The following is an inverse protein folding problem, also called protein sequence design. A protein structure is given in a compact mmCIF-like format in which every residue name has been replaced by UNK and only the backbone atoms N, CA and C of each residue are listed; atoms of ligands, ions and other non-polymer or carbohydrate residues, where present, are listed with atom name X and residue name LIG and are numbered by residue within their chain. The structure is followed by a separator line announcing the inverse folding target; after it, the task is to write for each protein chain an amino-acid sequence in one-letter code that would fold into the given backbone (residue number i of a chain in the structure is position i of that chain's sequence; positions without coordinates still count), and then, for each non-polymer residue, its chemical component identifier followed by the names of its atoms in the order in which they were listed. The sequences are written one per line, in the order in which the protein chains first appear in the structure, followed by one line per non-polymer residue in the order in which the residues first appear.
data_IF_113631930694
#
_entry.id   IF_113631930694
#
_cell.length_a   1.000
_cell.length_b   1.000
_cell.length_c   1.000
_cell.angle_alpha   90.00
_cell.angle_beta   90.00
_cell.angle_gamma   90.00
#
_symmetry.space_group_name_H-M   'P 1'
#
loop_
_entity.id
_entity.type
_entity.pdbx_description
1 polymer ?
#
# COMPACT_ATOMS: atom_id res chain seq x y z
N UNK A 1 10.64 4.71 -38.19
CA UNK A 1 11.37 3.73 -37.15
C UNK A 1 10.96 2.26 -36.64
N UNK A 2 11.53 1.29 -36.94
CA UNK A 2 11.07 0.55 -36.36
C UNK A 2 10.64 0.08 -34.77
N UNK A 3 9.77 -0.04 -34.23
CA UNK A 3 8.98 -0.24 -32.86
C UNK A 3 9.44 -1.57 -32.23
N UNK A 4 9.84 -1.48 -30.90
CA UNK A 4 9.54 -2.98 -30.69
C UNK A 4 8.46 -3.60 -30.70
N UNK A 5 8.24 -4.95 -30.98
CA UNK A 5 6.96 -5.48 -30.67
C UNK A 5 6.44 -6.19 -29.59
N UNK A 6 4.94 -5.72 -29.23
CA UNK A 6 4.35 -6.00 -28.29
C UNK A 6 4.64 -7.40 -27.83
N UNK A 7 4.53 -7.96 -26.54
CA UNK A 7 4.74 -9.11 -26.22
C UNK A 7 3.54 -10.22 -26.53
N UNK A 8 1.97 -9.41 -26.63
CA UNK A 8 0.93 -9.76 -26.52
C UNK A 8 0.23 -9.19 -28.28
N UNK A 9 0.42 -10.26 -29.44
CA UNK A 9 -0.49 -9.58 -30.52
C UNK A 9 0.35 -10.42 -31.71
N UNK A 10 -0.27 -10.31 -33.14
CA UNK A 10 -0.02 -11.13 -34.10
C UNK A 10 1.81 -11.15 -34.47
N UNK A 11 1.94 -12.22 -33.96
CA UNK A 11 3.63 -12.16 -34.38
C UNK A 11 3.98 -11.48 -36.10
N UNK A 12 3.24 -11.39 -36.97
CA UNK A 12 3.45 -11.31 -38.20
C UNK A 12 3.29 -10.26 -38.19
N UNK A 13 2.83 -9.07 -37.45
CA UNK A 13 2.90 -7.78 -37.93
C UNK A 13 4.69 -7.19 -37.20
N UNK A 14 4.69 -6.23 -38.30
CA UNK A 14 5.77 -5.35 -37.71
C UNK A 14 5.37 -3.93 -37.71
N UNK A 15 5.61 -3.32 -36.91
CA UNK A 15 4.74 -2.29 -35.90
C UNK A 15 6.48 -1.21 -36.41
N UNK A 16 6.20 0.13 -37.33
CA UNK A 16 6.65 1.44 -37.36
C UNK A 16 6.13 2.59 -37.18
N UNK A 17 6.67 3.32 -36.64
CA UNK A 17 6.88 4.65 -36.29
C UNK A 17 6.62 5.75 -37.41
N UNK A 18 6.19 6.48 -38.09
CA UNK A 18 5.85 6.82 -39.42
C UNK A 18 6.12 8.30 -38.76
N UNK A 19 7.75 9.11 -39.59
CA UNK A 19 7.72 10.84 -39.27
C UNK A 19 7.11 11.64 -39.05
N UNK A 20 5.19 11.55 -39.30
CA UNK A 20 3.95 12.37 -38.61
C UNK A 20 3.84 12.31 -37.37
N UNK A 21 4.90 11.00 -36.59
CA UNK A 21 4.54 10.31 -34.89
C UNK A 21 3.63 9.45 -35.26
N UNK A 22 2.54 8.55 -36.01
CA UNK A 22 1.85 7.83 -35.93
C UNK A 22 2.20 6.32 -35.33
N UNK A 23 1.98 5.37 -35.28
CA UNK A 23 2.44 4.23 -35.10
C UNK A 23 1.65 3.35 -36.16
N UNK A 24 2.15 2.51 -37.09
CA UNK A 24 1.27 1.88 -37.91
C UNK A 24 1.88 -0.16 -38.07
N UNK A 25 0.81 -0.90 -37.99
CA UNK A 25 1.29 -2.32 -38.12
C UNK A 25 1.16 -2.58 -39.75
N UNK A 26 1.91 -3.54 -40.14
CA UNK A 26 2.34 -4.01 -41.48
C UNK A 26 2.00 -5.69 -41.32
N UNK A 27 1.36 -5.96 -41.59
CA UNK A 27 1.43 -7.43 -41.74
C UNK A 27 2.68 -8.00 -42.70
N UNK A 28 3.33 -8.56 -42.15
CA UNK A 28 4.65 -9.26 -43.16
C UNK A 28 4.57 -9.72 -44.70
N UNK A 29 3.71 -10.58 -44.69
CA UNK A 29 3.61 -10.60 -45.82
C UNK A 29 2.97 -9.65 -47.30
N UNK A 30 2.79 -8.52 -46.36
CA UNK A 30 2.38 -7.37 -47.35
C UNK A 30 3.84 -6.55 -47.45
N UNK A 31 5.02 -6.59 -47.14
CA UNK A 31 6.23 -5.94 -47.12
C UNK A 31 7.01 -6.80 -48.38
N UNK A 32 6.97 -5.52 -49.29
CA UNK A 32 7.64 -6.11 -50.55
C UNK A 32 9.24 -5.97 -50.50
N UNK A 33 9.81 -5.06 -49.73
CA UNK A 33 10.70 -4.56 -49.49
C UNK A 33 11.15 -3.90 -48.05
N UNK A 34 12.05 -4.23 -47.53
CA UNK A 34 12.70 -3.52 -46.07
C UNK A 34 14.47 -2.56 -46.40
N UNK A 35 14.25 -1.76 -46.46
CA UNK A 35 15.77 -1.29 -46.44
C UNK A 35 15.79 -0.24 -45.43
N UNK A 36 17.43 -0.75 -44.71
CA UNK A 36 17.93 0.61 -43.53
C UNK A 36 18.45 1.30 -44.07
N UNK A 37 17.54 2.52 -43.46
CA UNK A 37 18.28 3.99 -43.65
C UNK A 37 19.30 4.23 -42.96
N UNK A 38 19.45 4.29 -41.60
CA UNK A 38 20.09 4.50 -40.89
C UNK A 38 20.06 3.73 -38.95
N UNK A 39 20.61 3.99 -38.52
CA UNK A 39 20.56 3.73 -36.77
C UNK A 39 19.93 4.16 -35.59
N UNK A 40 18.73 3.98 -35.20
CA UNK A 40 18.66 4.80 -33.88
C UNK A 40 18.80 4.03 -32.53
N UNK A 41 20.05 5.03 -31.64
CA UNK A 41 19.72 4.59 -30.51
C UNK A 41 19.25 5.33 -29.59
N UNK A 42 18.54 4.93 -28.28
CA UNK A 42 17.82 5.73 -28.00
C UNK A 42 18.91 6.07 -26.36
N UNK A 43 18.72 7.16 -25.75
CA UNK A 43 19.35 7.63 -24.83
C UNK A 43 19.03 7.08 -24.13
N UNK A 44 20.51 6.60 -23.42
CA UNK A 44 20.92 6.13 -22.13
C UNK A 44 20.72 6.32 -20.75
N UNK A 45 19.61 5.45 -20.49
CA UNK A 45 19.48 6.20 -18.77
C UNK A 45 20.28 5.44 -18.06
N UNK A 46 20.95 6.09 -17.06
CA UNK A 46 21.78 5.60 -16.11
C UNK A 46 20.68 5.50 -14.80
N UNK A 47 20.60 4.07 -14.53
CA UNK A 47 19.93 3.78 -13.19
C UNK A 47 20.56 3.56 -11.82
N UNK A 48 20.78 3.96 -10.72
CA UNK A 48 21.83 3.98 -9.96
C UNK A 48 21.41 1.83 -9.77
N UNK A 49 22.59 1.25 -9.43
CA UNK A 49 22.18 0.20 -8.95
C UNK A 49 21.38 -0.27 -7.47
N UNK A 50 20.79 -1.09 -7.60
CA UNK A 50 19.58 -1.52 -6.58
C UNK A 50 20.50 -1.41 -5.01
N UNK A 51 19.92 -0.77 -4.10
CA UNK A 51 20.54 -0.78 -2.89
C UNK A 51 21.52 0.41 -2.48
N UNK A 52 21.67 0.90 -3.59
CA UNK A 52 22.92 2.21 -3.53
C UNK A 52 21.91 3.80 -3.32
N UNK A 53 22.74 3.99 -2.19
CA UNK A 53 21.97 5.45 -1.58
C UNK A 53 22.19 6.52 -2.32
N UNK A 54 21.56 7.10 -2.83
CA UNK A 54 22.24 8.28 -3.81
C UNK A 54 21.87 9.66 -2.46
N UNK A 55 22.53 10.66 -2.73
CA UNK A 55 21.87 12.29 -1.89
C UNK A 55 22.29 13.42 -2.62
N UNK A 56 21.40 13.91 -2.45
CA UNK A 56 21.69 15.85 -3.19
C UNK A 56 21.55 16.50 -1.78
N UNK A 57 21.84 17.59 -2.21
CA UNK A 57 21.81 18.87 -1.04
C UNK A 57 20.76 19.71 -0.69
N UNK A 58 20.05 19.97 -0.35
CA UNK A 58 18.91 20.43 0.19
C UNK A 58 18.49 21.24 1.32
N UNK A 59 18.11 22.18 1.60
CA UNK A 59 17.48 23.07 2.54
C UNK A 59 16.40 21.91 3.63
N UNK A 60 16.74 21.90 4.39
CA UNK A 60 16.35 21.05 5.70
C UNK A 60 16.70 19.97 6.45
N UNK A 61 16.05 18.84 7.32
CA UNK A 61 16.34 17.53 7.74
C UNK A 61 16.82 16.33 6.49
N UNK A 62 17.30 15.65 6.41
CA UNK A 62 16.82 14.49 5.62
C UNK A 62 15.67 13.74 5.82
N UNK A 63 15.65 13.38 4.08
CA UNK A 63 14.44 12.26 4.01
C UNK A 63 14.51 11.12 2.95
N UNK A 64 14.45 9.86 3.49
CA UNK A 64 14.68 8.58 2.89
C UNK A 64 13.48 8.34 2.01
N UNK A 65 13.61 8.29 0.49
CA UNK A 65 13.04 7.80 -0.51
C UNK A 65 13.21 6.52 -0.89
N UNK A 66 12.64 5.58 -0.18
CA UNK A 66 12.65 4.05 -0.86
C UNK A 66 11.68 3.64 -2.25
N UNK A 67 12.13 3.77 -3.32
CA UNK A 67 11.51 3.45 -4.55
C UNK A 67 11.46 1.62 -4.55
N UNK A 68 10.02 1.79 -4.39
CA UNK A 68 10.08 -0.59 -4.70
C UNK A 68 9.53 -0.17 -6.11
N UNK A 69 9.11 0.39 -7.14
CA UNK A 69 8.53 0.40 -8.05
C UNK A 69 7.43 0.93 -8.55
N UNK A 70 5.97 0.95 -8.69
CA UNK A 70 5.06 1.74 -9.29
C UNK A 70 5.74 2.88 -10.48
N UNK A 71 4.68 3.13 -11.08
CA UNK A 71 4.50 3.92 -12.57
C UNK A 71 4.81 5.54 -11.86
N UNK A 72 4.65 6.58 -10.40
CA UNK A 72 5.05 7.61 -9.84
C UNK A 72 6.07 8.27 -10.53
N UNK A 73 7.15 7.59 -10.99
CA UNK A 73 8.71 8.19 -11.16
C UNK A 73 8.61 7.49 -12.61
N UNK A 74 8.21 7.94 -14.07
CA UNK A 74 8.56 7.29 -15.45
C UNK A 74 8.68 8.77 -16.47
N UNK A 75 9.39 8.30 -17.36
CA UNK A 75 9.77 9.60 -18.39
C UNK A 75 9.15 8.85 -19.70
N UNK A 76 8.61 9.28 -20.24
CA UNK A 76 8.18 9.22 -21.70
C UNK A 76 9.28 9.58 -23.41
N UNK A 77 9.81 8.33 -23.58
CA UNK A 77 10.75 8.67 -24.87
C UNK A 77 9.87 9.31 -25.96
N UNK A 78 9.70 10.43 -26.37
CA UNK A 78 8.54 11.07 -27.42
C UNK A 78 9.10 10.23 -28.61
N UNK A 79 9.96 10.02 -29.00
CA UNK A 79 10.83 9.40 -30.32
C UNK A 79 10.12 7.83 -30.59
N UNK A 80 10.32 7.21 -29.03
CA UNK A 80 10.25 5.94 -29.08
C UNK A 80 8.45 5.48 -29.32
N UNK A 81 8.14 6.66 -28.03
CA UNK A 81 6.74 6.41 -27.48
C UNK A 81 6.70 5.28 -26.18
N UNK A 82 8.20 5.07 -25.57
CA UNK A 82 8.08 3.97 -24.78
C UNK A 82 8.04 4.92 -23.97
N UNK A 83 7.23 4.49 -22.42
CA UNK A 83 7.21 4.96 -21.28
C UNK A 83 8.51 3.90 -20.31
N UNK A 84 9.57 4.76 -19.66
CA UNK A 84 10.46 4.39 -18.92
C UNK A 84 10.44 4.32 -16.90
N UNK A 85 10.67 3.45 -16.39
CA UNK A 85 11.00 3.98 -15.21
C UNK A 85 11.95 4.44 -14.65
N UNK A 86 11.82 5.68 -14.22
CA UNK A 86 13.17 6.30 -13.81
C UNK A 86 13.10 6.58 -12.23
N UNK A 87 14.24 6.36 -11.65
CA UNK A 87 14.57 5.92 -10.52
C UNK A 87 16.40 6.70 -10.28
N UNK A 88 16.07 7.97 -10.96
CA UNK A 88 17.67 8.11 -10.60
C UNK A 88 16.65 10.03 -9.59
N UNK A 89 17.93 10.42 -8.81
CA UNK A 89 17.35 11.76 -8.25
C UNK A 89 17.42 13.11 -8.95
N UNK A 90 18.40 12.77 -10.44
CA UNK A 90 18.71 13.88 -11.07
C UNK A 90 17.10 14.04 -12.22
N UNK A 91 16.58 13.03 -12.39
CA UNK A 91 15.13 13.02 -13.09
C UNK A 91 14.57 12.98 -12.21
N UNK A 92 14.34 12.98 -10.95
CA UNK A 92 13.07 13.24 -9.79
C UNK A 92 13.05 14.65 -9.70
N UNK A 93 14.58 15.14 -9.93
CA UNK A 93 14.20 16.59 -9.35
C UNK A 93 14.36 17.53 -11.11
N UNK A 94 14.69 17.04 -12.25
CA UNK A 94 13.91 17.31 -13.36
C UNK A 94 12.60 17.28 -13.70
N UNK A 95 11.98 16.67 -13.13
CA UNK A 95 10.34 16.84 -12.75
C UNK A 95 10.01 17.16 -12.02
N UNK A 96 9.95 17.35 -10.79
CA UNK A 96 9.84 17.80 -9.24
C UNK A 96 10.75 18.78 -9.24
N UNK A 97 11.40 19.91 -9.56
CA UNK A 97 11.78 20.72 -8.78
C UNK A 97 11.74 21.39 -7.02
N UNK A 98 10.08 21.56 -7.27
CA UNK A 98 10.04 22.03 -5.51
C UNK A 98 10.84 20.87 -4.86
N UNK A 99 10.80 19.97 -5.02
CA UNK A 99 11.25 19.14 -4.16
C UNK A 99 12.69 19.72 -3.42
N UNK A 100 13.32 20.00 -4.00
CA UNK A 100 15.21 20.96 -3.96
C UNK A 100 14.84 22.01 -2.45
N UNK A 101 14.01 22.61 -2.51
CA UNK A 101 13.24 23.79 -1.57
C UNK A 101 12.74 23.02 0.00
N UNK A 102 12.34 21.71 -0.21
CA UNK A 102 11.43 20.95 1.14
C UNK A 102 12.51 20.68 2.06
N UNK A 103 13.74 19.57 1.33
CA UNK A 103 14.18 18.61 2.22
C UNK A 103 15.58 18.50 1.40
N UNK A 104 16.29 17.58 1.93
CA UNK A 104 17.84 16.79 1.50
C UNK A 104 17.12 15.41 0.87
N UNK A 105 17.46 14.67 0.13
CA UNK A 105 16.69 13.41 -0.57
C UNK A 105 17.90 13.02 -0.16
N UNK A 106 17.28 11.41 0.34
CA UNK A 106 18.71 10.44 -0.32
C UNK A 106 17.41 9.61 -0.85
N UNK A 107 17.94 8.99 -1.90
CA UNK A 107 16.68 7.62 -2.67
C UNK A 107 17.95 6.60 -2.82
N UNK A 108 17.17 5.02 -2.19
CA UNK A 108 17.60 4.19 -2.63
C UNK A 108 15.93 3.37 -3.48
N UNK A 109 17.24 2.74 -4.71
CA UNK A 109 16.36 1.93 -5.83
C UNK A 109 16.05 0.37 -4.76
N UNK A 110 15.37 -0.09 -4.35
CA UNK A 110 15.21 -1.19 -2.93
C UNK A 110 15.04 -2.48 -4.20
N UNK A 111 13.59 -1.69 -4.81
CA UNK A 111 13.42 -2.98 -5.66
C UNK A 111 12.65 -2.35 -6.82
N UNK A 112 11.95 -2.82 -7.86
CA UNK A 112 11.23 -2.57 -9.36
C UNK A 112 10.05 -3.27 -9.66
N UNK A 113 8.88 -3.55 -8.73
CA UNK A 113 7.55 -4.46 -9.01
C UNK A 113 6.69 -3.73 -9.09
N UNK A 114 5.38 -4.28 -9.78
CA UNK A 114 4.45 -4.38 -9.84
C UNK A 114 3.69 -4.39 -8.11
N UNK A 115 3.00 -3.97 -7.98
CA UNK A 115 2.50 -3.46 -6.32
C UNK A 115 1.58 -4.86 -6.52
N UNK A 116 0.79 -5.40 -7.45
CA UNK A 116 0.22 -6.82 -7.59
C UNK A 116 1.05 -7.97 -7.27
N UNK A 117 2.53 -8.03 -7.69
CA UNK A 117 3.83 -8.55 -7.17
C UNK A 117 4.10 -8.66 -5.71
N UNK A 118 3.79 -7.66 -5.32
CA UNK A 118 4.03 -7.88 -3.25
C UNK A 118 3.81 -8.07 -2.30
N UNK A 119 4.43 -8.58 -1.56
CA UNK A 119 4.37 -10.15 -0.68
C UNK A 119 4.90 -9.68 0.58
N UNK A 120 4.74 -10.81 1.76
CA UNK A 120 5.07 -10.48 3.11
C UNK A 120 6.76 -10.21 3.27
N UNK A 121 7.16 -11.21 2.20
CA UNK A 121 9.06 -10.95 2.20
C UNK A 121 9.23 -9.45 2.01
N UNK A 122 9.27 -9.11 0.71
CA UNK A 122 8.88 -7.17 0.48
C UNK A 122 8.78 -6.45 1.27
N UNK A 123 7.73 -6.88 1.86
CA UNK A 123 7.27 -5.91 2.84
C UNK A 123 8.26 -5.73 4.55
N UNK A 124 8.81 -6.84 4.56
CA UNK A 124 10.23 -7.39 5.55
C UNK A 124 11.29 -6.22 5.11
N UNK A 125 11.41 -6.36 3.67
CA UNK A 125 12.55 -5.81 3.35
C UNK A 125 12.92 -4.40 3.05
N UNK A 126 11.17 -3.72 3.07
CA UNK A 126 11.09 -2.10 2.78
C UNK A 126 10.56 -1.69 4.44
N UNK A 127 10.64 -2.55 5.50
CA UNK A 127 10.65 -2.20 6.70
C UNK A 127 12.12 -2.17 7.15
N UNK A 128 12.83 -2.85 6.75
CA UNK A 128 14.33 -2.87 6.70
C UNK A 128 15.10 -2.06 6.64
N UNK A 129 14.73 -1.60 5.32
CA UNK A 129 15.30 0.14 4.86
C UNK A 129 14.51 1.12 5.50
N UNK A 130 13.64 1.12 6.23
CA UNK A 130 12.83 2.44 6.84
C UNK A 130 13.82 2.41 8.10
N UNK A 131 13.82 1.51 8.60
CA UNK A 131 14.44 0.88 10.00
C UNK A 131 16.04 1.52 9.82
N UNK A 132 16.63 1.26 8.72
CA UNK A 132 17.91 1.62 8.89
C UNK A 132 18.25 3.19 8.60
N UNK A 133 17.49 3.26 7.92
CA UNK A 133 17.02 5.20 7.44
C UNK A 133 17.04 5.95 8.61
N UNK A 134 15.95 5.22 9.08
CA UNK A 134 16.26 6.00 10.97
C UNK A 134 17.13 6.41 11.88
N UNK A 135 17.63 5.00 11.73
CA UNK A 135 19.07 4.33 12.39
C UNK A 135 19.86 5.20 12.05
N UNK A 136 19.98 6.28 10.52
CA UNK A 136 21.21 7.02 10.41
C UNK A 136 20.57 8.21 10.58
N UNK A 137 19.27 8.53 11.04
CA UNK A 137 19.26 9.81 11.28
C UNK A 137 18.21 10.93 10.30
N UNK A 138 17.25 9.92 9.49
CA UNK A 138 16.51 10.74 8.78
C UNK A 138 15.72 11.17 9.68
N UNK A 139 14.97 12.53 9.18
CA UNK A 139 14.02 13.24 9.69
C UNK A 139 12.31 12.23 9.17
N UNK A 140 12.52 11.56 8.53
CA UNK A 140 10.96 10.59 7.57
C UNK A 140 11.76 9.88 6.50
N UNK A 141 10.51 9.05 6.00
CA UNK A 141 10.54 8.14 5.11
C UNK A 141 9.72 8.17 4.05
N UNK A 142 9.75 8.42 2.63
CA UNK A 142 8.61 8.31 1.49
C UNK A 142 9.11 6.93 0.80
N UNK A 143 7.65 6.61 1.03
CA UNK A 143 7.82 4.90 -0.09
C UNK A 143 7.56 5.06 -1.28
N UNK A 144 7.96 4.98 -2.50
CA UNK A 144 7.29 5.29 -3.67
C UNK A 144 6.86 3.71 -4.04
N UNK A 145 5.57 3.96 -4.30
CA UNK A 145 5.12 2.26 -4.33
C UNK A 145 3.86 2.71 -5.41
N UNK A 146 3.45 0.97 -5.85
CA UNK A 146 2.45 0.94 -6.89
C UNK A 146 0.77 0.95 -5.73
N UNK A 147 -0.15 1.33 -6.51
CA UNK A 147 -1.35 1.43 -5.80
C UNK A 147 -2.49 0.31 -5.42
N UNK A 148 -1.71 -0.40 -6.22
CA UNK A 148 -2.95 -1.72 -5.85
C UNK A 148 -3.03 -2.65 -4.22
N UNK A 149 -1.20 -2.76 -4.22
CA UNK A 149 -1.28 -3.22 -2.41
C UNK A 149 -0.35 -2.28 -1.61
N UNK A 150 -0.90 -0.99 -2.18
CA UNK A 150 -0.49 0.33 -1.11
C UNK A 150 -0.70 0.37 0.13
N UNK A 151 -2.08 -0.14 0.72
CA UNK A 151 -3.04 0.18 1.73
C UNK A 151 -2.33 -1.13 2.74
N UNK A 152 -1.65 -2.55 2.11
CA UNK A 152 -1.47 -3.63 2.54
C UNK A 152 0.21 -3.39 3.39
N UNK A 153 1.05 -2.88 2.49
CA UNK A 153 2.21 -2.65 2.83
C UNK A 153 2.25 -1.23 3.78
N UNK A 154 1.45 -0.51 4.12
CA UNK A 154 1.64 0.49 4.66
C UNK A 154 0.84 -0.20 6.11
N UNK A 155 0.19 -0.89 6.27
CA UNK A 155 -0.32 -1.39 7.35
C UNK A 155 0.66 -2.39 8.02
N UNK A 156 1.50 -3.30 7.38
CA UNK A 156 2.56 -3.72 7.57
C UNK A 156 4.10 -2.95 8.03
N UNK A 157 3.95 -1.81 7.36
CA UNK A 157 5.32 -0.75 8.07
C UNK A 157 4.35 0.01 9.33
N UNK A 158 3.35 -0.28 9.50
CA UNK A 158 2.55 0.47 10.93
C UNK A 158 3.17 -0.66 12.26
N UNK A 159 2.89 -1.87 11.76
CA UNK A 159 3.02 -2.94 12.72
C UNK A 159 4.62 -3.09 12.90
N UNK A 160 5.75 -3.14 11.97
CA UNK A 160 7.24 -3.79 12.19
C UNK A 160 7.61 -2.14 12.74
N UNK A 161 7.34 -0.81 12.27
CA UNK A 161 8.06 0.40 12.80
C UNK A 161 7.18 1.06 14.37
N UNK A 162 6.74 0.42 15.02
CA UNK A 162 5.21 0.62 16.00
C UNK A 162 5.49 1.85 16.70
N UNK A 163 7.06 2.49 16.75
CA UNK A 163 7.66 3.61 17.32
C UNK A 163 8.53 4.21 16.65
N UNK A 164 8.71 5.35 16.12
CA UNK A 164 9.77 5.53 15.29
C UNK A 164 10.11 6.94 15.40
N UNK A 165 11.29 7.74 14.62
CA UNK A 165 11.78 8.73 15.25
C UNK A 165 11.21 10.06 14.21
N UNK A 166 10.26 9.43 13.00
CA UNK A 166 9.49 10.31 11.79
C UNK A 166 8.81 9.33 11.18
N UNK A 167 7.66 9.92 10.44
CA UNK A 167 6.26 9.23 9.62
C UNK A 167 7.50 8.85 8.80
N UNK A 168 6.35 7.65 8.24
CA UNK A 168 6.29 6.74 7.21
C UNK A 168 5.45 7.14 5.61
N UNK A 169 5.69 8.17 5.00
CA UNK A 169 5.23 8.39 4.10
C UNK A 169 4.33 7.31 2.64
N UNK A 170 3.60 6.65 3.00
CA UNK A 170 3.58 5.65 1.14
C UNK A 170 2.72 6.23 0.60
N UNK A 171 3.14 6.75 -0.76
CA UNK A 171 2.51 7.51 -2.02
C UNK A 171 3.20 6.60 -3.11
N UNK A 172 1.70 6.67 -4.06
CA UNK A 172 1.49 6.53 -5.38
C UNK A 172 0.91 7.49 -6.57
N UNK A 173 0.80 7.06 -7.77
CA UNK A 173 -0.49 7.78 -8.25
C UNK A 173 -1.42 6.75 -9.17
N UNK A 174 -2.38 7.10 -9.74
CA UNK A 174 -3.38 6.67 -10.13
C UNK A 174 -3.44 6.46 -11.84
N UNK A 175 -2.95 8.00 -12.14
CA UNK A 175 -2.65 8.33 -13.08
C UNK A 175 -1.27 8.14 -13.64
N UNK A 176 -0.50 7.41 -14.26
CA UNK A 176 1.01 7.32 -15.03
C UNK A 176 1.59 8.74 -15.04
N UNK A 177 2.80 8.57 -14.72
CA UNK A 177 3.15 9.88 -14.25
C UNK A 177 3.95 10.83 -16.01
N UNK A 178 3.82 9.86 -16.85
CA UNK A 178 3.88 10.45 -18.11
C UNK A 178 3.40 11.06 -18.80
N UNK A 179 1.69 11.26 -17.98
CA UNK A 179 0.54 12.05 -18.81
C UNK A 179 0.66 13.76 -18.02
N UNK A 180 -0.20 14.73 -18.30
CA UNK A 180 0.09 15.76 -17.80
C UNK A 180 -0.75 15.71 -16.89
N UNK A 181 -2.25 15.34 -16.52
CA UNK A 181 -3.01 15.14 -15.61
C UNK A 181 -2.67 14.18 -14.92
N UNK A 182 -1.32 14.00 -13.99
CA UNK A 182 -1.12 13.10 -13.75
C UNK A 182 -1.07 13.77 -12.18
N UNK A 183 -1.65 12.92 -11.00
CA UNK A 183 -1.49 12.61 -10.05
C UNK A 183 -0.55 12.52 -8.88
N UNK A 184 0.39 12.43 -9.74
CA UNK A 184 2.07 11.83 -9.40
C UNK A 184 2.64 12.60 -8.45
N UNK A 185 2.75 14.11 -8.92
CA UNK A 185 3.76 15.38 -8.47
C UNK A 185 2.91 15.78 -7.05
N UNK A 186 1.93 16.19 -7.30
CA UNK A 186 1.23 16.71 -5.82
C UNK A 186 1.07 15.39 -4.69
N UNK A 187 1.01 14.00 -5.07
CA UNK A 187 0.92 12.61 -3.92
C UNK A 187 2.15 13.31 -3.35
N UNK A 188 3.18 12.67 -4.27
CA UNK A 188 4.78 13.07 -4.04
C UNK A 188 5.16 14.17 -3.17
N UNK A 189 4.85 15.59 -3.44
CA UNK A 189 5.04 16.98 -2.90
C UNK A 189 4.55 16.71 -1.61
N UNK A 190 3.49 16.14 -1.42
CA UNK A 190 2.61 16.50 -0.12
C UNK A 190 2.83 15.03 0.37
N UNK A 191 3.47 13.83 0.33
CA UNK A 191 4.60 12.90 0.98
C UNK A 191 5.72 13.60 1.37
N UNK A 192 6.30 14.09 0.85
CA UNK A 192 7.50 14.82 1.48
C UNK A 192 7.73 15.42 2.00
N UNK A 193 6.15 16.82 2.57
CA UNK A 193 6.01 17.83 3.15
C UNK A 193 5.23 16.81 4.64
N UNK A 194 5.26 15.58 4.55
CA UNK A 194 4.39 14.73 5.76
C UNK A 194 5.86 14.46 5.99
N UNK A 195 6.86 13.49 5.47
CA UNK A 195 7.91 13.31 5.99
C UNK A 195 8.84 13.99 6.47
N UNK A 196 8.56 15.55 6.22
CA UNK A 196 9.96 16.37 6.77
C UNK A 196 9.01 17.39 7.91
N UNK A 197 7.69 17.42 7.93
CA UNK A 197 7.16 18.11 8.94
C UNK A 197 6.38 17.71 9.53
N UNK A 198 5.55 16.36 9.44
CA UNK A 198 4.68 16.05 10.33
C UNK A 198 4.92 15.65 11.94
N UNK A 199 3.80 16.61 12.81
CA UNK A 199 4.22 16.17 14.23
C UNK A 199 4.32 14.29 14.65
N UNK A 200 3.65 13.75 13.65
CA UNK A 200 3.09 12.08 14.07
C UNK A 200 4.50 11.60 13.45
N UNK A 201 4.59 10.31 13.57
CA UNK A 201 5.74 9.43 13.19
C UNK A 201 4.90 8.19 13.48
N UNK A 202 3.91 7.87 12.51
CA UNK A 202 3.10 6.67 11.85
C UNK A 202 3.31 6.54 10.18
N UNK A 203 3.19 5.51 10.40
CA UNK A 203 3.03 4.54 8.83
C UNK A 203 1.59 5.62 8.49
N UNK A 204 1.63 5.82 6.93
CA UNK A 204 0.35 6.54 6.29
C UNK A 204 0.53 6.64 4.96
N UNK A 205 -0.71 6.46 4.56
CA UNK A 205 -0.96 6.84 2.90
C UNK A 205 -1.50 7.62 2.48
N UNK A 206 -0.63 8.49 1.60
CA UNK A 206 -0.44 10.13 0.80
C UNK A 206 -1.18 10.00 -0.01
N UNK A 207 -2.29 10.31 -0.44
CA UNK A 207 -2.93 10.38 -1.72
C UNK A 207 -4.14 11.33 -1.59
N UNK A 208 -4.60 11.54 -3.05
CA UNK A 208 -5.43 12.70 -3.04
C UNK A 208 -6.59 12.24 -2.53
N UNK A 209 -7.10 13.62 -1.87
CA UNK A 209 -8.62 13.67 -1.30
C UNK A 209 -10.04 13.52 -2.20
N UNK A 210 -10.13 14.33 -2.89
CA UNK A 210 -10.56 14.88 -3.84
C UNK A 210 -10.55 14.37 -5.53
N UNK A 211 -10.89 14.20 -5.66
CA UNK A 211 -10.82 14.27 -8.21
C UNK A 211 -9.98 15.72 -8.37
N UNK A 212 -10.13 16.38 -7.80
CA UNK A 212 -9.47 18.08 -7.90
C UNK A 212 -8.11 17.92 -7.23
N UNK A 213 -6.94 18.81 -7.55
CA UNK A 213 -5.86 19.01 -7.35
C UNK A 213 -6.11 19.77 -6.65
N UNK A 214 -4.69 19.96 -5.13
CA UNK A 214 -4.71 21.07 -4.22
C UNK A 214 -5.04 20.50 -2.47
N UNK A 215 -5.46 19.53 -2.72
CA UNK A 215 -5.43 18.71 -0.86
C UNK A 215 -5.23 16.95 -1.55
N UNK A 216 -4.23 16.72 -0.57
CA UNK A 216 -3.54 15.14 -0.10
C UNK A 216 -4.71 15.48 1.16
N UNK A 217 -4.87 13.43 1.05
CA UNK A 217 -5.35 13.25 2.14
C UNK A 217 -4.19 12.44 3.24
N UNK A 218 -4.23 12.70 4.03
CA UNK A 218 -3.28 11.54 5.30
C UNK A 218 -4.06 10.69 6.02
N UNK A 219 -4.03 9.32 5.44
CA UNK A 219 -4.39 8.34 5.84
C UNK A 219 -3.84 7.29 6.90
N UNK A 220 -3.97 6.79 8.03
CA UNK A 220 -3.11 5.89 8.49
C UNK A 220 -3.27 4.19 8.09
N UNK A 221 -1.89 4.47 8.06
CA UNK A 221 -1.92 3.11 7.50
C UNK A 221 -2.57 1.91 7.50
N UNK A 222 -3.02 1.73 8.72
CA UNK A 222 -3.79 0.30 9.72
C UNK A 222 -4.91 0.68 9.25
N UNK A 223 -5.68 1.36 8.74
CA UNK A 223 -7.04 1.96 8.47
C UNK A 223 -7.27 3.05 7.25
N UNK A 224 -6.32 2.40 6.25
CA UNK A 224 -6.76 3.04 5.23
C UNK A 224 -6.83 1.56 3.66
N UNK A 225 -8.06 1.83 3.16
CA UNK A 225 -8.06 1.08 1.90
C UNK A 225 -8.17 1.58 0.59
N UNK A 226 -7.81 1.14 -0.92
CA UNK A 226 -8.10 1.24 -2.10
C UNK A 226 -9.75 0.75 -2.18
N UNK A 227 -10.39 1.69 -2.37
CA UNK A 227 -12.06 1.75 -2.83
C UNK A 227 -12.51 1.77 -4.10
N UNK A 228 -11.32 2.44 -4.84
CA UNK A 228 -11.79 2.69 -6.05
C UNK A 228 -10.42 2.37 -6.97
N UNK A 229 -11.09 1.29 -8.52
CA UNK A 229 -10.03 0.77 -9.29
C UNK A 229 -9.09 1.58 -9.75
N UNK A 230 -9.65 3.67 -9.83
CA UNK A 230 -8.40 4.37 -10.90
C UNK A 230 -9.18 5.81 -10.38
N UNK A 231 -10.01 6.54 -9.40
CA UNK A 231 -10.03 7.62 -9.25
C UNK A 231 -8.96 7.85 -8.82
N UNK A 232 -8.55 9.22 -8.33
CA UNK A 232 -7.08 9.89 -7.40
C UNK A 232 -7.40 9.64 -5.58
N UNK A 233 -8.99 9.98 -5.59
CA UNK A 233 -9.39 10.07 -4.58
C UNK A 233 -10.03 8.62 -3.98
N UNK A 234 -8.93 7.24 -4.80
CA UNK A 234 -9.17 6.12 -4.57
C UNK A 234 -9.15 5.40 -3.16
N UNK A 235 -8.51 6.18 -2.06
CA UNK A 235 -7.65 5.78 -1.14
C UNK A 235 -8.95 6.32 0.27
N UNK A 236 -9.75 5.78 0.93
CA UNK A 236 -10.62 5.78 2.12
C UNK A 236 -10.05 5.25 3.08
N UNK A 237 -10.31 6.17 4.08
CA UNK A 237 -10.11 5.67 6.16
C UNK A 237 -11.25 4.83 6.36
N UNK A 238 -11.37 3.84 6.50
CA UNK A 238 -12.02 2.88 7.18
C UNK A 238 -12.26 3.26 8.50
N UNK A 239 -13.02 3.16 9.45
CA UNK A 239 -13.54 2.99 10.54
C UNK A 239 -12.66 4.26 11.42
N UNK A 240 -12.71 5.18 10.68
CA UNK A 240 -11.36 6.16 10.84
C UNK A 240 -11.56 7.64 9.65
N UNK A 241 -11.14 9.03 10.52
CA UNK A 241 -10.82 9.48 9.65
C UNK A 241 -9.27 9.93 9.18
N UNK A 242 -8.97 10.33 7.90
CA UNK A 242 -7.88 10.95 7.84
C UNK A 242 -6.91 11.51 8.53
N UNK A 243 -5.73 11.30 9.54
CA UNK A 243 -4.88 11.81 10.55
C UNK A 243 -4.73 13.29 10.22
N UNK A 244 -4.70 13.54 9.07
CA UNK A 244 -3.59 14.90 8.78
C UNK A 244 -4.68 15.22 7.03
N UNK A 245 -4.40 16.15 6.95
CA UNK A 245 -4.79 17.10 5.32
C UNK A 245 -3.19 17.61 4.77
N UNK A 246 -2.38 17.83 3.71
CA UNK A 246 -1.71 18.76 2.98
C UNK A 246 -2.37 19.34 2.26
N UNK A 247 -2.45 20.84 2.46
CA UNK A 247 -3.33 21.88 1.17
C UNK A 247 -1.62 22.49 0.34
N UNK A 248 -1.58 21.80 -0.33
CA UNK A 248 -0.04 21.25 -1.43
C UNK A 248 0.29 22.69 -1.69
N UNK A 249 -1.24 24.12 -2.07
CA UNK A 249 0.02 25.31 -2.03
C UNK A 249 0.39 25.90 -0.97
N UNK A 250 0.09 25.93 -0.18
CA UNK A 250 0.38 26.46 1.35
C UNK A 250 1.90 25.55 1.86
N UNK A 251 2.12 24.38 1.36
CA UNK A 251 2.98 23.65 1.58
C UNK A 251 2.84 23.18 3.49
N UNK A 252 1.36 23.01 3.54
CA UNK A 252 1.37 22.53 5.35
C UNK A 252 0.38 21.68 5.09
N UNK A 253 0.95 21.07 6.61
CA UNK A 253 0.12 19.59 6.99
C UNK A 253 -0.61 20.09 8.07
N UNK A 254 -2.05 20.21 7.52
CA UNK A 254 -3.16 20.77 9.17
C UNK A 254 -4.04 19.02 9.64
N UNK A 255 -3.57 19.07 10.87
CA UNK A 255 -3.71 17.74 11.22
C UNK A 255 -5.40 18.08 11.65
N UNK A 256 -6.29 16.68 11.60
CA UNK A 256 -7.62 16.69 11.18
C UNK A 256 -7.90 16.06 13.25
N UNK A 257 -6.61 15.37 13.35
CA UNK A 257 -6.55 15.38 14.86
C UNK A 257 -6.00 15.22 15.99
N UNK A 258 -5.92 15.48 17.28
CA UNK A 258 -4.90 15.11 17.96
C UNK A 258 -4.34 14.11 18.33
N UNK A 259 -4.70 13.06 18.02
CA UNK A 259 -4.73 11.94 18.96
C UNK A 259 -3.91 11.04 17.50
N UNK A 260 -2.57 11.10 17.89
CA UNK A 260 -1.47 10.67 16.97
C UNK A 260 -0.61 9.88 17.96
N UNK A 261 0.44 8.97 17.31
CA UNK A 261 1.89 8.62 17.87
C UNK A 261 2.73 9.55 17.17
N UNK A 262 3.21 10.29 18.50
CA UNK A 262 4.24 11.32 18.36
C UNK A 262 5.68 10.36 17.85
N UNK A 263 6.80 11.47 17.42
CA UNK A 263 7.76 10.97 17.80
C UNK A 263 8.75 10.16 18.63
N UNK A 264 9.27 9.18 18.73
CA UNK A 264 9.61 8.49 19.57
C UNK A 264 11.17 7.69 18.91
N UNK A 265 12.00 6.44 20.24
CA UNK A 265 12.48 5.61 19.67
C UNK A 265 11.87 4.75 19.13
N UNK A 266 12.97 4.19 17.97
CA UNK A 266 13.14 3.51 16.91
C UNK A 266 12.85 2.01 17.83
N UNK A 267 11.52 1.39 17.15
CA UNK A 267 11.70 -0.47 17.24
C UNK A 267 11.47 -0.86 16.13
N UNK A 268 12.13 -1.87 15.57
CA UNK A 268 11.67 -2.70 14.30
C UNK A 268 11.71 -4.17 14.28
N UNK A 269 10.53 -4.57 13.96
CA UNK A 269 10.42 -5.85 14.17
C UNK A 269 9.84 -6.36 12.35
N UNK A 270 10.42 -6.44 11.25
CA UNK A 270 10.42 -6.57 10.08
C UNK A 270 9.96 -7.91 9.72
N UNK A 271 9.44 -8.37 10.18
CA UNK A 271 9.45 -10.08 10.06
C UNK A 271 8.00 -10.61 9.66
N UNK A 272 7.74 -10.74 8.96
CA UNK A 272 6.25 -11.67 8.42
C UNK A 272 6.18 -12.60 7.73
N UNK A 273 5.47 -13.13 8.20
CA UNK A 273 4.70 -15.28 7.91
C UNK A 273 4.19 -14.99 6.31
N UNK A 274 4.93 -15.78 5.58
CA UNK A 274 3.96 -16.02 4.13
C UNK A 274 2.97 -16.68 4.02
N UNK A 275 2.68 -17.41 5.14
CA UNK A 275 1.90 -18.95 5.07
C UNK A 275 0.33 -18.25 6.02
N UNK A 276 0.11 -17.55 5.68
CA UNK A 276 -1.08 -16.61 6.42
C UNK A 276 -2.11 -16.72 4.80
N UNK A 277 -3.20 -17.54 5.54
CA UNK A 277 -4.43 -16.79 3.97
C UNK A 277 -5.83 -15.93 4.57
N UNK A 278 -6.12 -15.62 3.13
CA UNK A 278 -7.07 -14.24 3.63
C UNK A 278 -8.35 -14.83 3.02
N UNK A 279 -9.54 -15.33 3.46
CA UNK A 279 -9.95 -16.13 2.99
C UNK A 279 -11.85 -14.97 2.98
N UNK A 280 -12.10 -14.80 1.62
CA UNK A 280 -13.55 -14.09 1.49
C UNK A 280 -14.77 -15.27 1.92
N UNK A 281 -15.65 -15.06 2.47
CA UNK A 281 -16.56 -16.04 3.06
C UNK A 281 -17.87 -15.61 1.98
N UNK A 282 -18.17 -16.51 1.06
CA UNK A 282 -19.90 -16.20 0.39
C UNK A 282 -20.51 -17.55 0.81
N UNK A 283 -22.03 -17.09 0.03
CA UNK A 283 -23.10 -17.98 0.13
C UNK A 283 -22.83 -19.41 -0.80
N UNK A 284 -22.86 -20.53 0.34
CA UNK A 284 -22.04 -22.13 -0.47
C UNK A 284 -20.70 -22.55 -0.51
N UNK A 285 -19.64 -21.16 0.16
CA UNK A 285 -18.38 -21.51 0.40
C UNK A 285 -17.94 -22.84 1.04
N UNK A 286 -17.22 -23.96 -0.08
CA UNK A 286 -17.20 -25.45 0.44
C UNK A 286 -16.08 -25.54 1.62
N UNK A 287 -16.43 -26.34 2.37
CA UNK A 287 -15.36 -26.27 3.49
C UNK A 287 -13.97 -26.69 3.40
N UNK A 288 -13.92 -27.41 1.74
CA UNK A 288 -12.99 -27.89 1.32
C UNK A 288 -12.13 -26.87 1.25
N UNK A 289 -11.79 -25.51 0.93
CA UNK A 289 -11.19 -24.67 0.94
C UNK A 289 -10.37 -24.44 2.27
N UNK A 290 -10.89 -24.24 3.22
CA UNK A 290 -10.80 -24.42 4.70
C UNK A 290 -9.62 -25.73 5.01
N UNK A 291 -10.62 -26.88 4.71
CA UNK A 291 -9.31 -28.22 4.62
C UNK A 291 -8.16 -27.97 4.21
N UNK A 292 -8.34 -27.56 2.59
CA UNK A 292 -7.24 -27.57 1.79
C UNK A 292 -6.30 -26.49 2.74
N UNK A 293 -6.40 -25.65 3.21
CA UNK A 293 -5.24 -24.59 4.04
C UNK A 293 -4.91 -25.33 5.40
N UNK A 294 -5.36 -26.01 5.85
CA UNK A 294 -4.71 -27.04 6.94
C UNK A 294 -4.00 -27.77 6.09
N UNK A 295 -4.35 -28.74 5.46
CA UNK A 295 -3.77 -29.43 4.79
C UNK A 295 -2.46 -29.17 4.12
N UNK A 296 -1.98 -27.92 3.89
CA UNK A 296 -1.23 -27.09 2.97
C UNK A 296 -0.23 -26.73 4.44
N UNK A 297 -0.64 -26.43 5.27
CA UNK A 297 0.35 -26.35 6.76
C UNK A 297 0.13 -24.45 6.54
N UNK A 298 -0.99 -24.06 6.22
CA UNK A 298 -0.84 -22.75 6.51
C UNK A 298 -1.16 -22.27 7.99
N UNK A 299 -0.30 -21.19 8.61
CA UNK A 299 -0.23 -20.95 10.08
C UNK A 299 -1.17 -19.92 10.48
N UNK A 300 -1.91 -19.61 9.82
CA UNK A 300 -3.02 -18.89 10.11
C UNK A 300 -3.92 -18.27 8.81
N UNK A 301 -4.93 -18.12 9.68
CA UNK A 301 -6.09 -17.79 8.74
C UNK A 301 -7.02 -16.63 8.99
N UNK A 302 -7.55 -15.52 7.90
CA UNK A 302 -8.32 -14.72 8.16
C UNK A 302 -9.38 -14.43 7.89
N UNK A 303 -10.35 -14.85 7.88
CA UNK A 303 -11.91 -15.04 7.44
C UNK A 303 -12.32 -13.81 7.19
N UNK A 304 -12.95 -13.15 6.02
CA UNK A 304 -13.65 -12.18 5.73
C UNK A 304 -15.38 -12.65 5.86
N UNK A 305 -15.69 -12.39 7.10
CA UNK A 305 -16.98 -13.23 7.28
C UNK A 305 -18.13 -11.96 6.86
N UNK A 306 -19.72 -12.81 6.70
CA UNK A 306 -20.60 -11.46 6.71
C UNK A 306 -21.37 -10.80 7.81
N UNK A 307 -21.62 -9.20 7.45
CA UNK A 307 -21.96 -8.52 8.70
C UNK A 307 -21.24 -8.62 10.51
N UNK A 308 -21.87 -9.55 11.33
CA UNK A 308 -20.99 -8.69 11.96
C UNK A 308 -20.19 -9.94 12.38
N UNK A 309 -19.64 -10.91 11.41
CA UNK A 309 -18.42 -11.21 11.26
C UNK A 309 -18.87 -12.79 11.58
N UNK A 310 -19.96 -13.51 10.49
CA UNK A 310 -20.87 -14.72 10.48
C UNK A 310 -20.14 -15.61 9.47
N UNK A 311 -20.12 -16.92 9.25
CA UNK A 311 -20.01 -17.93 8.32
C UNK A 311 -21.39 -18.82 8.60
N UNK A 312 -21.34 -19.37 7.34
CA UNK A 312 -22.33 -20.59 6.95
C UNK A 312 -21.73 -21.71 8.10
N UNK A 313 -22.96 -22.48 8.69
CA UNK A 313 -22.21 -24.03 9.47
C UNK A 313 -22.14 -24.81 8.65
N UNK A 314 -21.23 -25.19 8.00
CA UNK A 314 -21.04 -26.29 6.90
C UNK A 314 -19.67 -25.81 7.38
N UNK A 315 -18.98 -24.49 7.62
CA UNK A 315 -17.42 -24.11 8.10
C UNK A 315 -17.07 -24.08 9.52
N UNK A 316 -18.07 -24.79 10.32
CA UNK A 316 -17.75 -24.91 11.72
C UNK A 316 -17.02 -25.84 12.23
N UNK A 317 -17.31 -27.53 11.25
CA UNK A 317 -16.36 -28.14 11.45
C UNK A 317 -14.65 -27.79 10.92
N UNK A 318 -14.27 -27.19 9.83
CA UNK A 318 -13.18 -27.29 9.58
C UNK A 318 -12.48 -25.98 9.95
N UNK A 319 -13.20 -24.48 10.71
CA UNK A 319 -12.62 -23.89 11.86
C UNK A 319 -11.93 -24.89 13.39
N UNK A 320 -12.85 -25.50 13.61
CA UNK A 320 -12.69 -26.22 14.72
C UNK A 320 -11.53 -27.27 14.36
N UNK A 321 -11.40 -27.47 13.37
CA UNK A 321 -9.97 -28.51 13.24
C UNK A 321 -8.75 -27.42 13.21
N UNK A 322 -9.33 -26.21 12.55
CA UNK A 322 -7.82 -25.12 12.28
C UNK A 322 -7.05 -25.16 13.85
N UNK A 323 -7.71 -24.64 14.41
CA UNK A 323 -8.02 -23.97 15.93
C UNK A 323 -7.55 -25.57 16.86
N UNK A 324 -7.61 -26.59 16.45
CA UNK A 324 -7.18 -27.94 17.23
C UNK A 324 -6.09 -28.07 16.68
N UNK A 325 -5.59 -27.61 15.43
CA UNK A 325 -4.42 -28.18 14.74
C UNK A 325 -3.20 -26.77 15.01
N UNK A 326 -3.34 -25.81 15.90
CA UNK A 326 -2.87 -24.92 16.20
C UNK A 326 -2.87 -23.60 15.51
N UNK A 327 -3.47 -23.64 14.15
CA UNK A 327 -3.96 -22.54 13.42
C UNK A 327 -5.30 -21.53 13.85
N UNK A 328 -4.64 -20.51 14.22
CA UNK A 328 -5.08 -19.34 14.65
C UNK A 328 -5.73 -18.96 13.64
N UNK A 329 -7.50 -18.53 13.76
CA UNK A 329 -8.55 -18.26 13.54
C UNK A 329 -9.31 -16.97 13.73
N UNK A 330 -8.64 -15.51 12.65
CA UNK A 330 -9.42 -14.67 12.87
C UNK A 330 -10.25 -14.61 11.92
N UNK A 331 -11.56 -13.83 12.56
CA UNK A 331 -12.36 -13.32 11.46
C UNK A 331 -12.80 -11.49 11.76
N UNK A 332 -12.44 -11.01 10.72
CA UNK A 332 -13.40 -9.69 10.19
C UNK A 332 -14.79 -9.59 9.23
N UNK A 333 -15.24 -8.71 8.76
CA UNK A 333 -16.34 -8.08 8.20
C UNK A 333 -16.03 -8.10 6.55
N UNK A 334 -16.33 -8.70 5.82
CA UNK A 334 -16.47 -8.37 4.53
C UNK A 334 -17.38 -6.99 3.62
N UNK A 335 -18.17 -6.40 4.65
CA UNK A 335 -18.97 -4.70 5.10
C UNK A 335 -17.97 -3.99 4.77
N UNK A 336 -16.51 -4.01 5.47
CA UNK A 336 -15.45 -3.21 5.06
C UNK A 336 -15.36 -1.96 6.48
N UNK A 337 -16.13 -1.49 6.40
CA UNK A 337 -16.84 -0.46 7.37
C UNK A 337 -17.65 -1.15 8.92
N UNK A 338 -17.41 -0.76 9.74
CA UNK A 338 -18.15 -1.63 11.05
C UNK A 338 -17.57 -2.29 11.53
N UNK A 339 -18.09 -2.97 12.72
CA UNK A 339 -17.56 -3.87 14.12
C UNK A 339 -18.09 -5.26 13.90
N UNK A 340 -17.38 -6.40 14.17
CA UNK A 340 -17.17 -7.47 14.18
C UNK A 340 -17.80 -7.26 15.98
N UNK A 341 -18.76 -8.15 15.92
CA UNK A 341 -19.73 -8.40 16.96
C UNK A 341 -20.44 -9.71 17.43
N UNK A 342 -19.16 -11.15 17.47
CA UNK A 342 -19.50 -12.41 18.09
C UNK A 342 -20.71 -12.84 18.85
N UNK A 343 -21.06 -11.62 19.84
CA UNK A 343 -22.18 -11.98 20.86
C UNK A 343 -23.38 -11.92 20.59
N UNK A 344 -23.86 -11.53 19.51
CA UNK A 344 -25.35 -11.01 19.11
C UNK A 344 -26.07 -11.90 18.88
N UNK A 345 -25.34 -13.01 18.00
CA UNK A 345 -26.28 -14.03 17.11
C UNK A 345 -25.74 -15.01 17.25
N UNK A 346 -26.56 -16.39 17.54
CA UNK A 346 -25.86 -17.76 17.89
C UNK A 346 -25.00 -18.35 17.02
N UNK A 347 -24.53 -18.03 15.89
CA UNK A 347 -23.48 -18.50 14.95
C UNK A 347 -22.10 -17.65 15.58
N UNK A 348 -22.31 -16.70 15.85
CA UNK A 348 -21.16 -15.62 16.31
C UNK A 348 -20.89 -16.65 17.73
N UNK A 349 -21.67 -16.52 18.25
CA UNK A 349 -21.12 -17.46 19.77
C UNK A 349 -20.87 -18.49 19.85
N UNK A 350 -20.94 -19.36 18.52
CA UNK A 350 -20.50 -20.73 18.18
C UNK A 350 -19.55 -20.37 17.92
N UNK A 351 -18.91 -19.27 17.10
CA UNK A 351 -17.42 -19.10 16.76
C UNK A 351 -16.83 -19.06 17.62
N UNK A 352 -17.25 -17.86 18.81
CA UNK A 352 -16.25 -17.76 19.69
C UNK A 352 -15.99 -19.35 20.75
N UNK A 353 -17.34 -20.02 21.03
CA UNK A 353 -16.80 -21.38 21.77
C UNK A 353 -15.60 -22.04 20.97
N UNK A 354 -15.68 -21.99 19.62
CA UNK A 354 -14.12 -22.89 18.79
C UNK A 354 -12.92 -21.96 18.87
N UNK A 355 -12.63 -20.50 19.78
CA UNK A 355 -12.28 -19.53 19.95
C UNK A 355 -11.38 -19.65 18.80
N UNK A 356 -12.14 -19.15 18.00
CA UNK A 356 -12.51 -17.71 16.77
C UNK A 356 -11.71 -16.40 17.91
N UNK A 357 -10.95 -16.16 16.70
CA UNK A 357 -10.36 -14.14 17.46
C UNK A 357 -11.29 -13.26 16.68
N UNK A 358 -11.98 -12.47 17.19
CA UNK A 358 -13.36 -11.62 16.67
C UNK A 358 -11.98 -10.41 16.41
N UNK A 359 -12.08 -9.93 14.95
CA UNK A 359 -11.38 -8.68 14.59
C UNK A 359 -11.64 -7.72 14.66
N UNK A 360 -12.80 -7.14 16.10
CA UNK A 360 -13.34 -5.88 16.30
C UNK A 360 -13.42 -5.30 15.44
N UNK A 361 -13.19 -3.95 14.74
CA UNK A 361 -13.24 -2.64 14.16
C UNK A 361 -12.38 -2.88 13.16
N UNK A 362 -10.86 -3.73 13.03
CA UNK A 362 -10.07 -4.24 11.99
C UNK A 362 -10.47 -4.43 10.96
N UNK A 363 -10.58 -3.63 10.04
CA UNK A 363 -10.96 -4.76 8.19
C UNK A 363 -9.65 -5.42 7.63
N UNK A 364 -10.50 -6.20 6.93
CA UNK A 364 -9.87 -7.56 6.53
C UNK A 364 -7.91 -7.47 6.13
N UNK A 365 -8.05 -6.25 5.38
CA UNK A 365 -6.63 -6.86 5.03
C UNK A 365 -5.78 -6.35 5.84
N UNK A 366 -6.15 -5.17 7.09
CA UNK A 366 -5.29 -4.95 8.32
C UNK A 366 -5.20 -5.85 9.20
N UNK A 367 -6.28 -6.81 8.93
CA UNK A 367 -5.93 -8.27 9.76
C UNK A 367 -5.39 -9.17 9.16
N UNK A 368 -5.14 -9.37 8.15
CA UNK A 368 -4.10 -10.37 7.56
C UNK A 368 -2.91 -10.39 7.64
N UNK A 369 -2.63 -8.60 7.49
CA UNK A 369 -1.27 -8.10 7.56
C UNK A 369 -0.47 -8.00 9.15
N UNK A 370 -1.39 -7.98 10.04
CA UNK A 370 -1.08 -8.05 11.72
C UNK A 370 -0.92 -9.79 11.66
N UNK A 371 -1.72 -10.51 11.43
CA UNK A 371 -1.54 -11.71 11.64
C UNK A 371 -0.44 -12.46 11.45
N UNK A 372 0.23 -12.08 9.84
CA UNK A 372 0.99 -12.20 9.38
C UNK A 372 2.14 -11.76 9.94
N UNK A 373 2.75 -10.41 10.77
CA UNK A 373 3.33 -9.99 11.39
C UNK A 373 3.47 -10.19 13.38
N UNK A 374 2.33 -11.26 13.71
CA UNK A 374 2.24 -11.67 14.67
C UNK A 374 3.02 -12.83 14.62
N UNK A 375 2.38 -13.96 13.92
CA UNK A 375 3.21 -15.44 13.76
C UNK A 375 4.88 -15.23 14.01
N UNK A 376 5.37 -13.94 13.02
CA UNK A 376 6.65 -14.03 12.49
C UNK A 376 7.47 -13.51 13.48
N UNK A 377 6.90 -12.61 15.04
CA UNK A 377 7.67 -12.04 16.00
C UNK A 377 6.97 -12.42 17.52
N UNK A 378 6.01 -12.95 17.45
CA UNK A 378 5.33 -13.09 18.60
C UNK A 378 5.54 -14.82 18.55
N UNK A 379 5.78 -15.95 17.81
CA UNK A 379 5.33 -16.72 17.23
C UNK A 379 4.03 -17.81 17.20
N UNK A 380 3.61 -18.73 17.50
CA UNK A 380 2.55 -19.88 17.06
C UNK A 380 1.57 -19.73 18.23
N UNK A 381 1.72 -19.76 19.77
CA UNK A 381 1.10 -20.01 20.61
C UNK A 381 -0.21 -19.22 20.47
N UNK A 382 -1.92 -20.25 20.23
CA UNK A 382 -2.89 -19.23 19.92
C UNK A 382 -3.16 -18.32 21.16
N UNK A 383 -3.05 -18.34 22.39
CA UNK A 383 -3.10 -17.28 23.24
C UNK A 383 -2.06 -16.27 23.20
N UNK A 384 -1.34 -16.04 22.91
CA UNK A 384 -0.40 -15.08 22.57
C UNK A 384 -0.94 -14.99 21.24
N UNK A 385 -1.14 -15.36 20.29
CA UNK A 385 -1.71 -14.72 19.10
C UNK A 385 -2.92 -14.20 19.23
N UNK A 386 -4.13 -14.66 19.67
CA UNK A 386 -5.25 -13.53 20.36
C UNK A 386 -4.78 -12.54 20.91
N UNK A 387 -4.13 -12.55 22.17
CA UNK A 387 -3.65 -11.32 22.95
C UNK A 387 -3.10 -10.42 22.16
N UNK A 388 -1.85 -10.51 20.97
CA UNK A 388 -1.62 -9.36 20.58
C UNK A 388 -2.57 -8.98 18.86
N UNK A 389 -3.44 -10.07 18.69
CA UNK A 389 -4.17 -9.24 17.78
C UNK A 389 -5.27 -8.40 18.29
N UNK A 390 -5.67 -8.91 19.23
CA UNK A 390 -6.69 -8.36 20.14
C UNK A 390 -6.09 -6.81 21.10
N UNK A 391 -4.80 -6.39 21.36
CA UNK A 391 -4.01 -5.37 21.18
C UNK A 391 -4.03 -4.03 20.39
N UNK A 392 -4.52 -3.44 20.49
CA UNK A 392 -4.11 -1.62 19.55
C UNK A 392 -2.66 -1.91 19.52
N UNK A 393 -2.27 -1.52 18.64
CA UNK A 393 -0.09 -1.56 18.50
C UNK A 393 -0.45 -0.69 17.60
N UNK A 394 -1.00 0.16 16.69
CA UNK A 394 -1.36 1.20 15.95
C UNK A 394 -2.06 2.14 15.26
N UNK A 395 -3.04 1.82 16.39
CA UNK A 395 -4.42 2.71 16.15
C UNK A 395 -5.62 1.70 15.16
N UNK A 396 -5.28 0.19 14.77
CA UNK A 396 -5.73 -0.67 13.54
C UNK A 396 -6.86 -0.96 14.25
N UNK A 397 -7.10 -0.87 15.60
CA UNK A 397 -8.80 -1.17 16.54
C UNK A 397 -9.18 0.24 17.83
N UNK A 398 -10.05 0.40 17.68
CA UNK A 398 -10.85 1.47 17.96
C UNK A 398 -11.79 0.64 19.22
N UNK A 399 -11.77 1.81 20.64
CA UNK A 399 -12.55 1.61 21.45
C UNK A 399 -14.15 1.51 21.33
N UNK A 400 -14.65 2.72 20.16
CA UNK A 400 -15.39 2.86 19.92
C UNK A 400 -15.91 3.30 18.47
N UNK A 401 -16.79 3.23 17.95
CA UNK A 401 -17.48 3.56 15.90
C UNK A 401 -18.05 4.92 16.26
N UNK A 402 -17.62 5.89 15.91
CA UNK A 402 -18.51 7.51 15.79
C UNK A 402 -19.12 7.60 14.62
N UNK A 403 -20.30 8.25 14.34
CA UNK A 403 -20.96 8.36 13.41
C UNK A 403 -20.03 9.04 11.69
N UNK A 404 -18.76 9.67 12.19
CA UNK A 404 -18.44 10.49 11.25
C UNK A 404 -16.81 9.49 10.98
N UNK A 405 -17.03 8.56 11.27
CA UNK A 405 -15.89 7.27 10.40
C UNK A 405 -16.72 6.31 9.93
N UNK A 406 -17.81 6.51 9.03
CA UNK A 406 -19.01 6.15 8.14
C UNK A 406 -18.25 7.06 6.67
N UNK A 407 -18.21 6.37 5.44
CA UNK A 407 -18.15 6.87 4.22
C UNK A 407 -18.76 8.14 3.88
N UNK A 408 -20.47 7.88 4.55
CA UNK A 408 -21.38 8.81 4.32
C UNK A 408 -21.86 9.41 5.70
N UNK A 409 -21.23 10.04 5.92
CA UNK A 409 -20.84 11.41 7.14
C UNK A 409 -22.77 11.67 7.50
N UNK A 410 -23.33 11.60 8.38
CA UNK A 410 -24.80 11.61 8.62
C UNK A 410 -24.54 13.77 8.57
N UNK A 411 -25.36 14.46 8.20
CA UNK A 411 -25.57 16.23 8.38
C UNK A 411 -25.87 15.82 10.21
N UNK A 412 -25.04 15.77 11.11
CA UNK A 412 -25.55 16.10 12.48
C UNK A 412 -26.65 17.36 12.28
N UNK A 413 -27.70 17.55 13.03
CA UNK A 413 -28.45 19.09 12.68
C UNK A 413 -27.42 19.44 13.65
N UNK A 414 -27.26 20.70 13.76
CA UNK A 414 -26.47 21.45 14.45
C UNK A 414 -27.57 21.71 16.20
N UNK A 415 -26.98 21.04 16.89
CA UNK A 415 -27.79 21.15 18.38
C UNK A 415 -28.14 22.30 18.30
N UNK A 416 -29.42 23.15 18.62
CA UNK A 416 -30.14 23.96 18.58
C UNK A 416 -30.12 24.85 20.12
#
# INVERSE_FOLDING_TARGET
MILPRPEVGDPDVLLVKLENGYNAGIHVDRILKVEALGKYEPPRVEVPPYGVVVSSSGSGGVVRFIATGGTIMSRVDYVTGAVYPSFSLEDLYLMYPELRNLASIEMVNLMAIFSEDMNPARWGMIAEEACKAFSSGVRGVVVLHGTDTLHYTAAALAFALRSSPGPIALVGAQRSSDRPSSDSFENLYAATIVASQAAFAESVVVMHEGTSDGVIAVHRGVRVRKMHTSRRDAFISVNSEPIARVLVRQGKVVMNTGEYKGRGELTCSPRFDDKVALAKYYPGMSPELLEYLIDKGYHGIVIEGTGFGHVGEQLLKPIARAIEAGIPVVISSQTIFGRVNLNVYRRGVELLKLGVIPSEDMHPETAFVKLSWVLANHGRDIEEVRRVMLTPLAYELNLRTRPMDYINKPTVPNEA
#
